data_IF_322043449002
#
_entry.id   IF_322043449002
#
_cell.length_a   1.000
_cell.length_b   1.000
_cell.length_c   1.000
_cell.angle_alpha   90.00
_cell.angle_beta   90.00
_cell.angle_gamma   90.00
#
_symmetry.space_group_name_H-M   'P 1'
#
loop_
_entity.id
_entity.type
_entity.pdbx_description
1 polymer ?
#
# COMPACT_ATOMS: atom_id res chain seq x y z
N UNK A 1 0.49 -1.25 -13.58
CA UNK A 1 -0.62 -1.43 -12.67
C UNK A 1 -0.17 -2.10 -11.17
N UNK A 2 0.02 -1.35 -10.33
CA UNK A 2 -0.11 -1.98 -9.10
C UNK A 2 -1.25 -2.07 -8.06
N UNK A 3 -1.34 -3.17 -7.46
CA UNK A 3 -2.12 -2.98 -5.64
C UNK A 3 -1.40 -3.46 -4.87
N UNK A 4 -1.23 -2.10 -3.84
CA UNK A 4 -0.26 -2.84 -2.89
C UNK A 4 -0.35 -2.22 -1.33
N UNK A 5 0.35 -2.68 -0.59
CA UNK A 5 0.27 -1.70 0.70
C UNK A 5 0.49 -0.54 0.86
N UNK A 6 -0.47 0.54 1.55
CA UNK A 6 0.16 2.00 1.71
C UNK A 6 1.27 2.00 2.31
N UNK A 7 2.61 1.52 1.54
CA UNK A 7 4.01 2.48 2.58
C UNK A 7 3.85 3.07 3.43
N UNK A 8 3.47 4.52 3.56
CA UNK A 8 3.99 5.33 4.69
C UNK A 8 3.07 5.02 5.90
N UNK A 9 1.80 4.25 5.52
CA UNK A 9 0.34 3.90 6.08
C UNK A 9 1.77 2.74 7.46
N UNK A 10 2.01 1.48 6.67
CA UNK A 10 2.89 0.39 7.01
C UNK A 10 4.01 0.72 8.03
N UNK A 11 4.68 1.83 7.41
CA UNK A 11 6.16 2.67 8.20
C UNK A 11 5.37 3.36 9.36
N UNK A 12 3.96 4.07 9.99
CA UNK A 12 3.54 4.81 11.08
C UNK A 12 3.46 3.31 12.11
N UNK A 13 2.89 2.53 11.51
CA UNK A 13 2.25 1.13 12.47
C UNK A 13 4.11 0.38 12.40
N UNK A 14 4.60 0.35 11.89
CA UNK A 14 5.87 0.24 12.18
C UNK A 14 6.96 0.62 13.53
N UNK A 15 6.48 1.87 13.30
CA UNK A 15 7.12 3.32 14.55
C UNK A 15 6.36 2.73 15.88
N UNK A 16 5.08 2.32 15.84
CA UNK A 16 4.27 1.80 17.42
C UNK A 16 4.88 0.33 17.57
N UNK A 17 5.35 -0.49 16.75
CA UNK A 17 6.08 -1.60 17.41
C UNK A 17 7.41 -1.43 17.37
N UNK A 18 8.19 -0.38 16.66
CA UNK A 18 9.47 0.20 17.89
C UNK A 18 9.34 0.71 18.89
N UNK A 19 8.31 1.39 19.33
CA UNK A 19 8.02 2.02 20.45
C UNK A 19 7.93 1.22 21.51
N UNK A 20 6.82 0.02 21.51
CA UNK A 20 6.54 -1.12 22.24
C UNK A 20 7.93 -1.93 23.09
N UNK A 21 8.53 -1.93 21.81
CA UNK A 21 9.86 -2.82 21.85
C UNK A 21 10.95 -1.53 22.83
N UNK A 22 11.13 -0.63 22.71
CA UNK A 22 11.89 0.57 23.37
C UNK A 22 11.54 0.54 25.01
N UNK A 23 10.08 0.25 24.95
CA UNK A 23 9.55 0.47 26.50
C UNK A 23 9.64 -0.89 27.30
N UNK A 24 10.36 -1.96 26.92
CA UNK A 24 10.79 -2.96 26.98
C UNK A 24 9.77 -4.46 26.81
N UNK A 25 8.61 -4.03 25.77
CA UNK A 25 8.09 -5.47 25.31
C UNK A 25 9.08 -6.29 24.45
N UNK A 26 8.98 -7.79 24.80
CA UNK A 26 9.95 -8.72 24.26
C UNK A 26 8.95 -8.64 22.43
N UNK A 27 10.20 -8.60 21.42
CA UNK A 27 9.79 -9.06 20.26
C UNK A 27 8.48 -9.85 19.75
N UNK A 28 8.52 -11.23 20.77
CA UNK A 28 7.94 -12.73 20.36
C UNK A 28 6.74 -12.41 20.92
N UNK A 29 6.65 -11.48 21.80
CA UNK A 29 5.26 -11.43 22.33
C UNK A 29 4.18 -10.30 21.39
N UNK A 30 4.98 -9.46 20.93
CA UNK A 30 4.21 -8.62 19.55
C UNK A 30 3.69 -9.27 18.61
N UNK A 31 2.29 -9.49 17.94
CA UNK A 31 1.62 -9.87 16.87
C UNK A 31 1.70 -9.45 15.68
N UNK A 32 2.22 -9.88 14.85
CA UNK A 32 2.17 -9.78 13.37
C UNK A 32 1.10 -8.54 12.88
N UNK A 33 1.53 -7.85 12.01
CA UNK A 33 0.24 -6.65 11.86
C UNK A 33 -0.20 -7.62 10.45
N UNK A 34 -0.89 -7.30 9.74
CA UNK A 34 -1.29 -7.32 8.35
C UNK A 34 -1.57 -6.06 7.78
N UNK A 35 -1.34 -5.44 6.61
CA UNK A 35 -1.90 -4.11 5.88
C UNK A 35 -2.90 -3.95 6.19
N UNK A 36 -3.96 -2.80 6.36
CA UNK A 36 -5.23 -2.50 6.22
C UNK A 36 -5.53 -1.50 5.42
N UNK A 37 -4.69 -1.25 5.05
CA UNK A 37 -4.85 0.12 3.86
C UNK A 37 -3.65 -0.44 2.68
N UNK A 38 -4.38 -0.36 1.22
CA UNK A 38 -4.40 -0.87 0.13
C UNK A 38 -3.84 0.48 -0.75
N UNK A 39 -2.88 0.40 -1.38
CA UNK A 39 -3.20 1.65 -2.53
C UNK A 39 -3.47 0.64 -4.11
N UNK A 40 -4.27 1.05 -4.87
CA UNK A 40 -4.48 0.95 -6.47
C UNK A 40 -3.50 2.40 -7.07
N UNK A 41 -2.66 1.97 -7.79
CA UNK A 41 -2.45 3.19 -8.99
C UNK A 41 -2.31 2.24 -10.49
N UNK A 42 -2.53 3.27 -11.14
CA UNK A 42 -2.89 2.89 -12.56
C UNK A 42 -1.73 4.06 -13.32
N UNK A 43 -1.31 2.83 -13.88
CA UNK A 43 -0.57 3.80 -15.67
C UNK A 43 -0.63 3.40 -17.16
N UNK A 44 -1.42 4.36 -17.19
CA UNK A 44 -2.33 4.75 -18.03
C UNK A 44 -1.19 5.16 -19.48
N UNK A 45 -0.22 5.44 -19.10
CA UNK A 45 0.88 5.77 -20.47
C UNK A 45 1.37 4.24 -20.87
N UNK A 46 1.66 3.79 -19.73
CA UNK A 46 1.67 2.04 -19.97
C UNK A 46 1.12 1.09 -20.81
N UNK A 47 -0.37 1.78 -20.08
CA UNK A 47 -1.45 0.55 -20.87
C UNK A 47 -1.52 0.99 -22.05
N UNK A 48 -1.58 2.52 -22.34
CA UNK A 48 -1.80 3.01 -24.07
C UNK A 48 -1.01 2.23 -24.89
N UNK A 49 0.44 2.38 -24.45
CA UNK A 49 2.02 1.66 -24.97
C UNK A 49 1.48 0.43 -25.33
N UNK A 50 0.82 -0.41 -24.61
CA UNK A 50 0.75 -1.78 -24.87
C UNK A 50 -0.72 -2.04 -25.72
N UNK A 51 -1.54 -1.37 -25.73
CA UNK A 51 -3.01 -1.32 -26.50
C UNK A 51 -3.80 -1.75 -25.54
N UNK A 52 -3.76 -1.50 -24.13
CA UNK A 52 -4.58 -1.95 -23.31
C UNK A 52 -5.72 -0.96 -22.50
N UNK A 53 -6.75 -1.15 -22.90
CA UNK A 53 -7.80 0.07 -22.57
C UNK A 53 -8.23 -0.59 -21.20
N UNK A 54 -8.11 0.39 -20.10
CA UNK A 54 -8.51 0.43 -18.73
C UNK A 54 -9.85 0.94 -18.49
N UNK A 55 -10.56 0.27 -17.93
CA UNK A 55 -12.22 0.27 -17.44
C UNK A 55 -12.20 1.80 -16.59
N UNK A 56 -13.52 2.04 -17.20
CA UNK A 56 -13.49 3.32 -16.31
C UNK A 56 -13.86 3.42 -14.66
N UNK A 57 -14.42 1.85 -14.18
CA UNK A 57 -14.92 1.49 -13.10
C UNK A 57 -13.75 1.49 -12.63
N UNK A 58 -12.02 1.14 -13.11
CA UNK A 58 -11.26 0.72 -12.12
C UNK A 58 -10.23 1.86 -11.98
N UNK A 59 -10.68 3.11 -12.86
CA UNK A 59 -9.84 4.25 -12.97
C UNK A 59 -10.74 5.15 -11.49
N UNK A 60 -12.09 4.86 -11.46
CA UNK A 60 -12.71 5.72 -9.90
C UNK A 60 -12.20 4.61 -9.11
N UNK A 61 -11.68 3.90 -9.16
CA UNK A 61 -11.48 3.06 -7.48
C UNK A 61 -10.02 3.53 -7.69
N UNK A 62 -8.94 3.52 -8.38
CA UNK A 62 -7.58 4.16 -8.18
C UNK A 62 -7.12 5.17 -7.66
N UNK A 63 -6.52 5.10 -6.40
CA UNK A 63 -6.07 6.07 -5.64
C UNK A 63 -4.90 7.31 -6.16
N UNK A 64 -4.33 6.93 -7.43
CA UNK A 64 -3.59 6.97 -8.43
C UNK A 64 -3.70 7.01 -9.44
N UNK A 65 -3.55 7.52 -10.51
CA UNK A 65 -3.45 7.50 -12.09
C UNK A 65 -2.15 8.32 -12.79
N UNK A 66 -1.20 7.35 -13.05
CA UNK A 66 -0.04 8.48 -13.53
C UNK A 66 -0.27 8.30 -15.39
N UNK A 67 -0.16 9.64 -16.07
CA UNK A 67 -0.23 9.48 -17.04
C UNK A 67 0.87 10.32 -18.47
#
# INVERSE_FOLDING_TARGET
MSYGPNYPDLFRRAAEVIDKILRGASPGDIPVEQPTRFYLVINLKSAKAIGLTVPNELLLLADEVVE
#
